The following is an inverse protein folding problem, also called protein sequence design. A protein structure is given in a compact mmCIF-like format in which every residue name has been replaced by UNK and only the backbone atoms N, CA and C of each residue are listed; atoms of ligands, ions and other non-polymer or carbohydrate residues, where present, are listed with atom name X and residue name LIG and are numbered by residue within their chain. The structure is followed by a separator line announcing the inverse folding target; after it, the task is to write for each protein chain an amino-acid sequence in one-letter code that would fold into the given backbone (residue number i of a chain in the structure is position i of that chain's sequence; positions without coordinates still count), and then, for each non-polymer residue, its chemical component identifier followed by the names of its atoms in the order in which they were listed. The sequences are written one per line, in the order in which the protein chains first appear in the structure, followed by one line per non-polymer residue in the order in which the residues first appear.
data_IF_261204368836
#
_entry.id   IF_261204368836
#
_cell.length_a   1.000
_cell.length_b   1.000
_cell.length_c   1.000
_cell.angle_alpha   90.00
_cell.angle_beta   90.00
_cell.angle_gamma   90.00
#
_symmetry.space_group_name_H-M   'P 1'
#
loop_
_entity.id
_entity.type
_entity.pdbx_description
1 polymer ?
#
# COMPACT_ATOMS: atom_id res chain seq x y z
N UNK A 1 11.31 29.40 0.88
CA UNK A 1 11.04 28.08 2.29
C UNK A 1 9.90 27.33 1.60
N UNK A 2 9.87 26.53 1.31
CA UNK A 2 8.44 25.51 1.33
C UNK A 2 7.85 25.83 2.24
N UNK A 3 6.28 25.86 2.29
CA UNK A 3 5.43 25.53 3.44
C UNK A 3 5.11 24.09 3.71
N UNK A 4 4.48 23.40 4.69
CA UNK A 4 3.66 22.39 4.65
C UNK A 4 3.41 21.53 3.61
N UNK A 5 2.56 22.34 3.15
CA UNK A 5 1.81 21.98 1.99
C UNK A 5 2.56 21.51 1.08
N UNK A 6 3.33 21.89 0.38
CA UNK A 6 4.20 21.81 -0.61
C UNK A 6 5.59 20.92 -0.25
N UNK A 7 5.87 20.95 1.17
CA UNK A 7 6.16 19.87 1.02
C UNK A 7 5.85 18.17 1.32
N UNK A 8 4.39 18.24 1.89
CA UNK A 8 4.00 17.11 1.57
C UNK A 8 3.53 16.89 -0.07
N UNK A 9 3.14 17.70 -0.82
CA UNK A 9 3.22 17.67 -2.37
C UNK A 9 4.59 16.99 -2.52
N UNK A 10 5.82 16.93 -2.14
CA UNK A 10 6.72 16.13 -2.79
C UNK A 10 7.31 15.62 -2.07
N UNK A 11 6.64 15.29 -1.39
CA UNK A 11 6.80 14.07 -0.34
C UNK A 11 5.59 12.30 -1.39
N UNK A 12 4.49 12.98 -2.10
CA UNK A 12 3.45 12.34 -3.34
C UNK A 12 4.37 12.36 -4.03
N UNK A 13 4.74 13.36 -4.68
CA UNK A 13 5.06 13.29 -6.18
C UNK A 13 6.30 12.28 -6.15
N UNK A 14 6.92 12.23 -5.01
CA UNK A 14 8.24 11.48 -4.75
C UNK A 14 7.54 9.47 -5.29
N UNK A 15 6.49 9.74 -4.33
CA UNK A 15 6.07 8.57 -4.12
C UNK A 15 5.32 7.86 -5.80
N UNK A 16 4.87 9.08 -6.37
CA UNK A 16 4.51 8.53 -7.78
C UNK A 16 6.52 8.13 -8.42
N UNK A 17 6.56 9.17 -8.63
CA UNK A 17 8.01 8.34 -9.20
C UNK A 17 8.64 7.34 -9.15
N UNK A 18 8.98 6.67 -7.64
CA UNK A 18 9.11 5.58 -7.37
C UNK A 18 8.49 4.40 -7.84
N UNK A 19 6.60 4.75 -8.04
CA UNK A 19 5.65 4.01 -8.58
C UNK A 19 6.13 3.96 -9.67
N UNK A 20 5.80 4.73 -10.58
CA UNK A 20 6.24 4.86 -11.98
C UNK A 20 7.97 3.81 -12.45
N UNK A 21 8.83 4.10 -11.50
CA UNK A 21 10.11 3.34 -11.78
C UNK A 21 9.75 1.61 -11.74
N UNK A 22 9.27 1.89 -10.52
CA UNK A 22 9.16 0.38 -9.74
C UNK A 22 8.56 -0.72 -11.24
N UNK A 23 7.16 0.00 -11.57
CA UNK A 23 6.67 -0.63 -12.53
C UNK A 23 7.13 -0.77 -13.67
N UNK A 24 8.35 -0.37 -14.06
CA UNK A 24 8.88 -0.37 -15.50
C UNK A 24 10.21 -1.15 -14.81
N UNK A 25 10.43 -1.81 -14.08
CA UNK A 25 11.52 -3.38 -13.33
C UNK A 25 10.53 -4.00 -13.29
N UNK A 26 9.70 -4.40 -12.18
CA UNK A 26 8.79 -4.96 -11.85
C UNK A 26 7.45 -5.68 -12.61
N UNK A 27 6.49 -4.42 -13.29
CA UNK A 27 5.88 -4.76 -13.43
C UNK A 27 4.45 -4.74 -12.39
N UNK A 28 3.47 -5.85 -12.21
CA UNK A 28 2.34 -5.94 -11.29
C UNK A 28 3.00 -6.72 -10.71
N UNK A 29 3.80 -6.88 -9.79
CA UNK A 29 4.40 -8.09 -9.32
C UNK A 29 3.78 -8.10 -8.17
N UNK A 30 3.63 -7.11 -7.58
CA UNK A 30 2.86 -6.68 -6.14
C UNK A 30 1.33 -7.31 -5.57
N UNK A 31 1.34 -7.49 -6.86
CA UNK A 31 -0.51 -8.45 -6.75
C UNK A 31 -0.07 -9.59 -7.55
N UNK A 32 0.86 -10.11 -7.75
CA UNK A 32 0.98 -11.36 -8.33
C UNK A 32 0.44 -12.64 -7.62
N UNK A 33 0.01 -12.26 -6.32
CA UNK A 33 -0.83 -13.65 -5.70
C UNK A 33 -2.42 -12.91 -5.10
N UNK A 34 -2.34 -12.18 -5.88
CA UNK A 34 -3.98 -11.59 -5.43
C UNK A 34 -4.34 -10.74 -4.31
N UNK A 35 -4.65 -10.78 -3.82
CA UNK A 35 -5.55 -9.09 -2.92
C UNK A 35 -4.93 -10.18 -1.42
N UNK A 36 -4.49 -11.40 -1.07
CA UNK A 36 -4.34 -11.62 0.09
C UNK A 36 -2.81 -11.39 0.21
N UNK A 37 -2.00 -11.86 -0.94
CA UNK A 37 -0.95 -11.29 -1.40
C UNK A 37 -0.37 -9.77 -0.79
N UNK A 38 -1.30 -8.96 -1.56
CA UNK A 38 -0.98 -7.84 -1.33
C UNK A 38 -1.48 -7.23 -0.15
N UNK A 39 -2.54 -8.18 0.50
CA UNK A 39 -2.63 -7.44 1.97
C UNK A 39 -1.45 -8.10 2.79
N UNK A 40 -0.37 -9.49 2.45
CA UNK A 40 0.47 -9.67 3.58
C UNK A 40 1.26 -8.67 3.31
N UNK A 41 1.85 -8.03 2.31
CA UNK A 41 2.79 -7.25 2.06
C UNK A 41 2.53 -5.76 2.56
N UNK A 42 1.59 -5.11 2.81
CA UNK A 42 0.79 -4.13 3.70
C UNK A 42 1.33 -4.70 5.11
N UNK A 43 1.05 -5.76 5.46
CA UNK A 43 1.30 -6.50 6.92
C UNK A 43 2.50 -6.23 7.40
N UNK A 44 3.22 -6.95 6.34
CA UNK A 44 4.55 -6.97 6.46
C UNK A 44 5.34 -5.55 6.75
N UNK A 45 5.13 -4.27 5.89
CA UNK A 45 5.27 -3.39 6.58
C UNK A 45 5.31 -2.53 7.60
N UNK A 46 3.85 -2.81 7.86
CA UNK A 46 3.23 -2.26 9.01
C UNK A 46 4.23 -3.02 10.14
N UNK A 47 4.07 -4.16 10.54
CA UNK A 47 4.63 -5.26 11.39
C UNK A 47 6.31 -4.70 11.58
N UNK A 48 7.26 -4.18 10.48
CA UNK A 48 8.44 -3.59 10.04
C UNK A 48 8.26 -1.78 11.35
N UNK A 49 7.23 -1.04 10.74
CA UNK A 49 6.90 -0.21 11.46
C UNK A 49 6.62 -0.26 13.26
N UNK A 50 5.81 -1.24 13.19
CA UNK A 50 5.29 -1.83 14.89
C UNK A 50 6.86 -1.96 15.34
N UNK A 51 7.86 -2.52 14.83
CA UNK A 51 8.75 -3.34 15.68
C UNK A 51 9.82 -1.85 15.95
N UNK A 52 9.92 -1.00 14.87
CA UNK A 52 10.85 0.17 15.08
C UNK A 52 10.39 1.03 16.26
N UNK A 53 8.95 0.79 16.00
CA UNK A 53 8.27 1.98 17.19
C UNK A 53 8.46 1.05 18.91
N UNK A 54 8.46 -0.19 18.76
CA UNK A 54 8.66 -0.41 19.94
C UNK A 54 9.55 -0.32 20.58
N UNK A 55 11.31 -0.13 19.64
CA UNK A 55 12.17 -0.37 19.89
C UNK A 55 12.45 1.54 20.71
N UNK A 56 11.58 2.23 20.72
CA UNK A 56 11.74 4.21 21.04
C UNK A 56 10.37 3.84 21.68
N UNK A 57 9.96 3.26 22.56
CA UNK A 57 8.53 3.59 23.38
C UNK A 57 7.41 3.84 23.07
N UNK A 58 7.68 3.03 21.25
CA UNK A 58 6.12 3.43 20.50
C UNK A 58 6.12 4.84 20.38
N UNK A 59 7.39 5.55 20.49
CA UNK A 59 6.76 6.98 20.42
C UNK A 59 7.51 7.04 18.31
N UNK A 60 6.65 7.29 17.45
CA UNK A 60 7.16 7.14 16.15
C UNK A 60 7.74 7.92 16.01
N UNK A 61 8.08 8.99 16.30
CA UNK A 61 8.84 10.74 16.12
C UNK A 61 10.44 10.43 16.44
N UNK A 62 9.97 9.64 17.62
CA UNK A 62 11.45 9.22 18.61
C UNK A 62 11.98 8.05 17.23
N UNK A 63 11.24 7.18 16.77
CA UNK A 63 12.18 6.19 15.85
C UNK A 63 12.08 6.74 14.98
N UNK A 64 11.61 7.70 14.57
CA UNK A 64 12.01 8.49 13.16
C UNK A 64 13.19 8.86 12.94
N UNK A 65 13.59 9.71 14.06
CA UNK A 65 15.10 10.32 14.22
C UNK A 65 15.92 9.61 14.55
N UNK A 66 15.92 8.60 14.87
CA UNK A 66 17.43 7.23 15.14
C UNK A 66 17.68 7.39 13.75
N UNK A 67 16.66 7.81 12.80
CA UNK A 67 16.55 6.60 11.44
C UNK A 67 16.68 7.79 10.39
N UNK A 68 16.88 8.90 10.49
CA UNK A 68 16.48 10.18 9.54
C UNK A 68 16.86 10.14 8.46
N UNK A 69 16.50 9.71 7.21
CA UNK A 69 17.18 9.72 5.75
C UNK A 69 17.87 8.44 5.40
N UNK A 70 18.01 7.84 6.54
CA UNK A 70 18.37 6.44 5.96
C UNK A 70 17.33 4.98 6.08
N UNK A 71 17.56 3.84 5.50
CA UNK A 71 16.82 2.83 5.58
C UNK A 71 16.39 2.99 7.12
N UNK A 72 15.09 2.07 7.64
CA UNK A 72 14.47 1.87 8.72
C UNK A 72 13.19 2.02 8.34
N UNK A 73 13.19 3.32 9.51
CA UNK A 73 11.27 3.82 9.81
C UNK A 73 10.77 4.44 8.39
N UNK A 74 11.76 5.28 8.10
CA UNK A 74 11.30 6.02 7.00
C UNK A 74 10.65 5.22 5.78
N UNK A 75 11.72 4.33 5.09
CA UNK A 75 11.93 3.42 4.47
C UNK A 75 10.68 2.99 4.63
N UNK A 76 10.39 2.17 5.61
CA UNK A 76 8.93 1.14 6.01
C UNK A 76 7.57 1.87 5.47
N UNK A 77 7.72 3.49 5.99
CA UNK A 77 6.60 4.07 5.98
C UNK A 77 6.33 4.85 4.50
N UNK A 78 7.69 4.74 3.78
CA UNK A 78 7.08 4.93 2.18
C UNK A 78 6.80 4.14 1.69
N UNK A 79 7.41 2.70 2.06
CA UNK A 79 6.76 1.53 1.51
C UNK A 79 5.42 1.14 1.80
N UNK A 80 4.92 1.54 3.02
CA UNK A 80 3.40 0.97 3.13
C UNK A 80 2.72 2.06 2.62
N UNK A 81 2.93 3.26 2.39
CA UNK A 81 2.14 4.49 1.92
C UNK A 81 2.47 4.01 0.48
N UNK A 82 2.97 3.73 -0.46
CA UNK A 82 3.02 3.20 -1.48
C UNK A 82 2.51 2.21 -1.72
N UNK A 83 2.26 1.21 -1.56
CA UNK A 83 1.51 -0.22 -1.50
C UNK A 83 0.00 0.22 -1.35
N UNK A 84 -0.02 0.96 -0.75
CA UNK A 84 -1.73 1.83 0.27
C UNK A 84 -1.87 1.99 -1.16
N UNK A 85 -1.18 3.13 -2.20
CA UNK A 85 -1.61 3.95 -3.00
C UNK A 85 -2.07 2.84 -4.23
N UNK A 86 -1.05 1.60 -4.67
CA UNK A 86 -0.91 0.80 -5.47
C UNK A 86 -2.69 0.31 -5.73
N UNK A 87 -2.99 -0.14 -4.21
CA UNK A 87 -3.98 -0.92 -3.53
C UNK A 87 -5.64 -0.04 -3.83
N UNK A 88 -5.43 1.14 -3.71
CA UNK A 88 -6.35 1.87 -3.30
C UNK A 88 -6.71 2.44 -5.06
N UNK A 89 -5.56 2.43 -5.46
CA UNK A 89 -6.05 2.83 -7.21
C UNK A 89 -6.34 1.30 -7.75
N UNK A 90 -6.13 0.16 -7.41
CA UNK A 90 -6.65 -0.87 -8.23
C UNK A 90 -7.52 -1.21 -7.69
N UNK A 91 -8.13 -0.94 -6.34
CA UNK A 91 -9.86 -0.95 -6.05
C UNK A 91 -10.54 -0.40 -6.61
N UNK A 92 -9.98 0.98 -6.98
CA UNK A 92 -11.05 2.04 -7.85
C UNK A 92 -11.15 1.72 -8.94
N UNK A 93 -10.58 1.10 -9.77
CA UNK A 93 -10.66 1.30 -11.16
C UNK A 93 -9.94 -0.17 -12.00
N UNK A 94 -10.29 -1.52 -11.61
CA UNK A 94 -10.23 -2.25 -11.67
C UNK A 94 -11.51 -3.40 -11.11
N UNK A 95 -12.29 -2.79 -10.34
CA UNK A 95 -12.76 -4.06 -9.87
C UNK A 95 -14.22 -4.63 -10.97
N UNK A 96 -14.31 -3.98 -11.95
CA UNK A 96 -15.10 -4.67 -12.88
C UNK A 96 -13.91 -5.87 -13.64
N UNK A 97 -13.00 -4.91 -14.03
CA UNK A 97 -12.36 -6.29 -14.49
C UNK A 97 -12.10 -7.06 -13.83
N UNK A 98 -11.66 -7.17 -12.71
CA UNK A 98 -11.32 -7.82 -11.78
C UNK A 98 -12.71 -9.10 -11.66
N UNK A 99 -14.03 -8.38 -11.25
CA UNK A 99 -14.91 -9.61 -11.34
C UNK A 99 -15.45 -9.98 -12.68
N UNK A 100 -14.81 -9.29 -13.68
CA UNK A 100 -15.20 -10.51 -15.37
C UNK A 100 -14.49 -11.57 -14.72
N UNK A 101 -13.39 -11.49 -14.50
CA UNK A 101 -12.58 -12.72 -14.37
C UNK A 101 -12.65 -13.43 -13.89
N UNK A 102 -13.25 -13.61 -12.73
CA UNK A 102 -13.79 -14.13 -11.71
C UNK A 102 -15.24 -14.67 -12.31
N UNK A 103 -15.90 -14.13 -12.31
CA UNK A 103 -17.16 -14.56 -12.93
C UNK A 103 -16.70 -15.52 -14.38
N UNK A 104 -16.04 -15.17 -15.33
CA UNK A 104 -15.43 -15.89 -16.17
C UNK A 104 -15.09 -17.45 -15.73
N UNK A 105 -14.30 -17.92 -14.58
CA UNK A 105 -13.89 -18.49 -14.02
C UNK A 105 -14.29 -19.49 -12.73
N UNK A 106 -14.75 -18.57 -12.03
CA UNK A 106 -15.36 -19.31 -11.08
C UNK A 106 -16.89 -19.17 -10.09
N UNK A 107 -16.96 -17.44 -10.82
CA UNK A 107 -17.85 -17.34 -10.14
C UNK A 107 -18.48 -17.39 -8.99
N UNK A 108 -17.47 -17.25 -7.85
CA UNK A 108 -17.64 -17.29 -6.36
C UNK A 108 -18.15 -16.42 -5.34
N UNK A 109 -18.06 -16.06 -5.13
CA UNK A 109 -18.20 -15.42 -4.03
C UNK A 109 -18.18 -14.99 -3.72
N UNK A 110 -18.50 -14.37 -3.30
CA UNK A 110 -18.24 -13.55 -1.94
C UNK A 110 -18.38 -13.25 -2.08
N UNK A 111 -19.11 -12.75 -1.86
CA UNK A 111 -19.16 -12.25 -1.52
C UNK A 111 -19.72 -11.45 -1.44
N UNK A 112 -19.98 -11.74 -1.57
CA UNK A 112 -19.76 -11.52 -1.33
C UNK A 112 -20.24 -10.63 -1.31
N UNK A 113 -21.15 -10.93 -1.36
CA UNK A 113 -20.90 -10.42 -1.36
C UNK A 113 -21.55 -10.03 -1.34
N UNK A 114 -22.11 -10.08 -1.53
CA UNK A 114 -22.14 -9.45 -1.47
C UNK A 114 -22.73 -9.22 -1.88
N UNK A 115 -23.35 -8.78 -1.63
CA UNK A 115 -23.08 -8.76 -2.25
C UNK A 115 -23.86 -8.14 -1.77
N UNK A 116 -24.54 -7.74 -2.07
CA UNK A 116 -24.65 -7.63 -2.00
C UNK A 116 -24.13 -7.35 -1.68
N UNK A 117 -24.71 -7.12 -1.92
CA UNK A 117 -23.97 -7.14 -1.25
C UNK A 117 -23.98 -6.55 -1.17
N UNK A 118 -24.52 -6.30 -1.10
CA UNK A 118 -24.14 -6.02 -0.93
C UNK A 118 -23.88 -5.50 -0.67
N UNK A 119 -24.61 -5.17 -0.65
CA UNK A 119 -23.52 -5.57 -0.53
C UNK A 119 -23.42 -3.99 -0.21
N UNK A 120 -23.94 -4.58 -0.05
CA UNK A 120 -23.09 -4.36 0.53
C UNK A 120 -22.23 -3.96 0.95
N UNK A 121 -22.69 -3.90 0.81
CA UNK A 121 -22.19 -4.75 1.07
C UNK A 121 -21.64 -4.02 1.77
#
# INVERSE_FOLDING_TARGET
MANKWERMRDVAQKDLQALKKAEESYGNSWRRRGGVGAFMMLARKFDRIEHQAEKHGWDIFDAGEAFKGEAGLLDDIRDLRRYLILCEEFILNSPDEINNEEMEETEWEYSTGSKEEEQDQ
#
